data_IF_291329329059
#
_entry.id   IF_291329329059
#
_cell.length_a   1.000
_cell.length_b   1.000
_cell.length_c   1.000
_cell.angle_alpha   90.00
_cell.angle_beta   90.00
_cell.angle_gamma   90.00
#
_symmetry.space_group_name_H-M   'P 1'
#
loop_
_entity.id
_entity.type
_entity.pdbx_description
1 polymer ?
#
# COMPACT_ATOMS: atom_id res chain seq x y z
N UNK A 1 11.86 -5.25 8.29
CA UNK A 1 11.69 -4.02 7.56
C UNK A 1 10.99 -3.36 6.13
N UNK A 2 10.44 -2.27 6.52
CA UNK A 2 9.82 -1.62 5.22
C UNK A 2 10.61 -1.10 4.24
N UNK A 3 10.44 -1.77 2.94
CA UNK A 3 11.51 -1.20 1.51
C UNK A 3 10.72 -0.02 0.78
N UNK A 4 9.75 -0.36 0.92
CA UNK A 4 8.74 0.47 -0.19
C UNK A 4 7.87 1.50 0.17
N UNK A 5 7.35 2.28 -0.01
CA UNK A 5 5.89 3.12 0.54
C UNK A 5 5.61 4.38 -0.94
N UNK A 6 4.38 3.92 -1.72
CA UNK A 6 3.55 4.52 -2.67
C UNK A 6 2.41 5.02 -2.23
N UNK A 7 1.98 6.34 -2.29
CA UNK A 7 0.67 7.10 -2.65
C UNK A 7 -0.09 5.95 -3.12
N UNK A 8 -1.62 5.83 -2.40
CA UNK A 8 -2.74 5.12 -4.13
C UNK A 8 -2.66 6.73 -4.74
N UNK A 9 -3.30 6.15 -6.10
CA UNK A 9 -3.75 6.77 -6.74
C UNK A 9 -4.78 7.74 -6.80
N UNK A 10 -5.71 7.58 -5.93
CA UNK A 10 -7.21 8.38 -5.16
C UNK A 10 -6.88 9.41 -4.27
N UNK A 11 -5.40 9.06 -3.65
CA UNK A 11 -4.97 10.56 -3.21
C UNK A 11 -5.51 9.94 -1.40
N UNK A 12 -6.37 9.15 -1.00
CA UNK A 12 -6.78 8.89 0.29
C UNK A 12 -5.93 7.66 0.98
N UNK A 13 -4.73 7.67 0.78
CA UNK A 13 -4.27 6.66 1.31
C UNK A 13 -2.72 6.27 0.76
N UNK A 14 -1.95 5.29 1.43
CA UNK A 14 -0.94 4.31 0.54
C UNK A 14 -0.34 3.48 0.87
N UNK A 15 0.49 2.47 -0.04
CA UNK A 15 0.61 0.91 0.24
C UNK A 15 2.04 0.82 0.40
N UNK A 16 2.42 0.16 1.61
CA UNK A 16 3.73 -0.21 2.01
C UNK A 16 3.84 -1.50 1.47
N UNK A 17 4.94 -1.92 1.54
CA UNK A 17 5.93 -3.20 1.33
C UNK A 17 6.87 -3.23 2.23
N UNK A 18 6.57 -4.68 2.49
CA UNK A 18 7.79 -5.35 3.89
C UNK A 18 8.47 -6.31 3.44
N UNK A 19 9.47 -6.47 4.53
CA UNK A 19 10.20 -7.89 4.80
C UNK A 19 9.51 -8.72 5.29
N UNK A 20 8.46 -9.14 5.68
CA UNK A 20 7.41 -9.68 6.27
C UNK A 20 6.49 -10.51 5.87
N UNK A 21 6.61 -10.65 4.01
CA UNK A 21 5.92 -10.59 2.71
C UNK A 21 4.49 -10.14 2.75
N UNK A 22 4.38 -8.90 3.29
CA UNK A 22 3.35 -8.48 3.05
C UNK A 22 3.04 -7.21 2.34
N UNK A 23 1.98 -6.57 1.24
CA UNK A 23 1.70 -5.53 0.58
C UNK A 23 0.33 -5.13 1.75
N UNK A 24 0.89 -3.88 2.19
CA UNK A 24 -0.46 -3.09 3.39
C UNK A 24 -0.49 -2.42 2.70
N UNK A 25 -2.13 -2.05 2.58
CA UNK A 25 -2.85 -1.01 2.20
C UNK A 25 -3.39 -0.15 3.26
N UNK A 26 -3.28 1.22 3.63
CA UNK A 26 -3.48 2.24 4.65
C UNK A 26 -4.27 3.28 4.24
N UNK A 27 -5.48 3.65 4.65
CA UNK A 27 -6.18 4.59 4.49
C UNK A 27 -5.87 5.77 5.83
N UNK A 28 -6.06 6.80 5.57
CA UNK A 28 -5.60 7.52 6.45
C UNK A 28 -7.01 8.74 6.26
N UNK A 29 -7.53 9.48 7.52
CA UNK A 29 -8.22 10.79 8.26
C UNK A 29 -8.00 11.50 8.50
N UNK A 30 -8.07 12.29 8.17
CA UNK A 30 -7.62 13.69 9.40
C UNK A 30 -8.80 14.05 10.28
N UNK A 31 -8.58 13.57 11.50
CA UNK A 31 -9.60 13.72 13.19
C UNK A 31 -9.05 14.83 13.69
N UNK A 32 -10.20 16.24 13.56
CA UNK A 32 -9.91 17.11 14.16
C UNK A 32 -10.51 16.84 15.54
N UNK A 33 -9.44 17.47 16.75
CA UNK A 33 -9.94 17.02 17.97
C UNK A 33 -10.70 18.59 18.71
N UNK A 34 -12.06 18.59 18.44
CA UNK A 34 -12.54 19.74 18.43
C UNK A 34 -12.13 20.04 20.49
N UNK A 35 -11.55 19.49 21.56
CA UNK A 35 -11.27 20.19 22.27
C UNK A 35 -9.69 20.20 22.59
N UNK A 36 -8.63 20.06 21.57
CA UNK A 36 -7.22 21.08 21.76
C UNK A 36 -6.75 21.37 20.62
N UNK A 37 -8.08 21.29 19.71
CA UNK A 37 -7.84 22.28 18.60
C UNK A 37 -6.37 21.18 17.53
N UNK A 38 -5.56 20.85 17.54
CA UNK A 38 -5.39 19.84 16.70
C UNK A 38 -5.54 18.97 16.11
N UNK A 39 -5.04 18.57 14.74
CA UNK A 39 -5.56 17.69 13.41
C UNK A 39 -4.35 16.51 13.97
N UNK A 40 -5.20 15.22 14.06
CA UNK A 40 -4.51 14.24 14.25
C UNK A 40 -4.75 13.00 13.04
N UNK A 41 -3.97 12.58 12.30
CA UNK A 41 -3.94 11.60 11.48
C UNK A 41 -4.16 10.19 11.85
N UNK A 42 -5.10 9.57 11.39
CA UNK A 42 -5.94 8.90 11.73
C UNK A 42 -5.53 7.68 10.69
N UNK A 43 -4.73 6.86 11.01
CA UNK A 43 -4.47 5.68 9.64
C UNK A 43 -4.23 4.34 10.23
N UNK A 44 -5.13 3.53 9.10
CA UNK A 44 -5.57 2.33 9.49
C UNK A 44 -5.30 1.36 8.13
N UNK A 45 -4.90 -0.13 8.35
CA UNK A 45 -4.96 -0.99 7.73
C UNK A 45 -6.37 -1.43 7.18
N UNK A 46 -6.73 -1.26 6.07
CA UNK A 46 -8.20 -1.59 5.44
C UNK A 46 -7.65 -3.10 4.41
N UNK A 47 -6.96 -3.13 4.09
CA UNK A 47 -6.35 -4.31 3.21
C UNK A 47 -4.89 -4.97 3.18
N UNK A 48 -4.92 -5.90 3.32
CA UNK A 48 -3.53 -6.86 3.31
C UNK A 48 -3.08 -8.10 1.86
N UNK A 49 -2.62 -7.82 1.12
CA UNK A 49 -2.27 -8.61 0.35
C UNK A 49 -0.46 -9.56 0.45
N UNK A 50 -0.61 -10.80 1.01
CA UNK A 50 0.55 -11.67 1.26
C UNK A 50 1.25 -11.99 -0.19
N UNK A 51 2.07 -11.79 0.15
CA UNK A 51 3.77 -12.37 -1.29
C UNK A 51 3.85 -13.64 -0.58
N UNK A 52 4.78 -14.26 -1.58
CA UNK A 52 5.30 -15.78 -1.57
C UNK A 52 7.21 -15.04 -1.07
N UNK A 53 7.62 -14.05 -1.02
CA UNK A 53 8.51 -13.42 -0.71
C UNK A 53 8.69 -12.55 -0.18
N UNK A 54 9.83 -11.28 0.09
CA UNK A 54 10.10 -9.76 0.74
C UNK A 54 9.71 -9.09 -0.38
N UNK A 55 9.09 -8.50 -0.25
CA UNK A 55 8.54 -6.85 -0.93
C UNK A 55 9.59 -6.03 -0.91
N UNK A 56 10.29 -5.68 -2.24
CA UNK A 56 11.48 -4.94 -1.69
C UNK A 56 10.83 -3.63 -2.83
N UNK A 57 9.72 -3.37 -3.53
CA UNK A 57 9.32 -2.58 -4.47
C UNK A 57 7.66 -2.08 -4.77
N UNK A 58 6.83 -1.59 -4.88
CA UNK A 58 5.86 -0.99 -5.21
C UNK A 58 5.79 -0.14 -5.94
N UNK A 59 4.89 -0.20 -7.11
CA UNK A 59 4.28 0.88 -8.05
C UNK A 59 2.92 0.71 -8.79
N UNK A 60 2.26 1.73 -8.32
CA UNK A 60 1.02 1.61 -9.65
C UNK A 60 1.07 2.30 -10.88
N UNK A 61 0.50 1.41 -11.75
CA UNK A 61 0.51 1.93 -12.90
C UNK A 61 -0.56 3.42 -13.06
N UNK A 62 0.75 4.33 -14.46
CA UNK A 62 -0.07 5.14 -14.39
C UNK A 62 -1.33 6.02 -14.61
N UNK A 63 -2.12 4.92 -15.39
CA UNK A 63 -3.74 4.56 -15.27
C UNK A 63 -4.20 3.99 -14.30
N UNK A 64 -3.67 3.96 -12.98
CA UNK A 64 -4.05 3.19 -11.53
C UNK A 64 -4.83 2.13 -11.82
N UNK A 65 -4.59 1.35 -12.72
CA UNK A 65 -5.22 -0.14 -12.88
C UNK A 65 -4.24 -1.27 -12.48
N UNK A 66 -3.38 -1.46 -12.63
CA UNK A 66 -2.55 -2.45 -12.10
C UNK A 66 -0.95 -1.66 -10.60
N UNK A 67 -1.12 -3.02 -9.67
CA UNK A 67 -0.23 -2.63 -9.02
C UNK A 67 1.00 -4.01 -9.40
N UNK A 68 2.35 -2.87 -9.37
CA UNK A 68 3.56 -3.86 -9.57
C UNK A 68 4.25 -3.61 -8.23
N UNK A 69 4.63 -5.33 -7.95
CA UNK A 69 5.15 -5.53 -6.88
C UNK A 69 6.27 -6.56 -7.42
N UNK A 70 7.47 -5.96 -6.80
CA UNK A 70 9.15 -6.37 -7.06
C UNK A 70 9.26 -7.20 -5.54
N UNK A 71 9.43 -8.74 -5.49
CA UNK A 71 10.31 -10.42 -5.11
C UNK A 71 11.31 -10.07 -4.80
N UNK A 72 11.91 -10.05 -4.06
CA UNK A 72 13.30 -11.22 -3.75
C UNK A 72 13.94 -12.04 -4.40
N UNK A 73 12.84 -12.81 -5.08
CA UNK A 73 12.79 -14.18 -5.72
C UNK A 73 13.74 -13.52 -7.36
N UNK A 74 13.58 -12.44 -7.72
CA UNK A 74 13.86 -11.90 -9.24
C UNK A 74 12.45 -11.82 -9.85
N UNK A 75 11.05 -12.42 -9.35
CA UNK A 75 10.06 -12.32 -9.55
C UNK A 75 9.32 -11.09 -10.00
N UNK A 76 8.70 -10.26 -10.68
CA UNK A 76 7.54 -9.07 -10.72
C UNK A 76 6.16 -9.90 -10.62
N UNK A 77 5.41 -9.62 -9.40
CA UNK A 77 3.83 -9.47 -9.56
C UNK A 77 3.00 -8.67 -10.08
N UNK A 78 2.13 -8.77 -11.11
CA UNK A 78 1.34 -7.38 -11.36
C UNK A 78 -0.10 -8.09 -11.00
N UNK A 79 -0.79 -7.17 -9.65
CA UNK A 79 -2.01 -7.32 -10.12
C UNK A 79 -2.74 -6.13 -10.58
N UNK A 80 -4.38 -6.38 -10.40
CA UNK A 80 -5.43 -5.58 -10.33
C UNK A 80 -5.39 -4.45 -8.66
N UNK A 81 -5.44 -3.41 -9.67
CA UNK A 81 -5.58 -2.63 -8.56
C UNK A 81 -6.84 -2.35 -7.32
N UNK A 82 -7.96 -2.79 -8.04
CA UNK A 82 -9.45 -2.31 -7.74
C UNK A 82 -9.63 -4.25 -6.68
N UNK A 83 -9.05 -5.29 -7.04
CA UNK A 83 -9.26 -6.61 -6.66
C UNK A 83 -8.33 -7.54 -6.02
N UNK A 84 -7.07 -6.80 -6.66
CA UNK A 84 -5.68 -7.43 -6.15
C UNK A 84 -5.78 -8.79 -6.77
N UNK A 85 -6.61 -9.41 -7.43
CA UNK A 85 -6.62 -10.60 -8.17
C UNK A 85 -5.08 -10.43 -9.42
N UNK A 86 -4.75 -11.35 -9.21
CA UNK A 86 -3.52 -11.60 -10.41
C UNK A 86 -3.90 -11.07 -11.73
N UNK A 87 -3.15 -10.59 -12.39
CA UNK A 87 -3.24 -10.32 -13.95
C UNK A 87 -2.91 -11.48 -14.87
#
# INVERSE_FOLDING_TARGET
AIWSVTPLPGGQGFVSGSADHDVKFWDFELVQDTNIGTKTLNITNVRTLKMSEDVLSIRFSPDAKYIAVALLDSTIKVFFADSLKSF
#
